data_IF_691517424868
#
_entry.id   IF_691517424868
#
_cell.length_a   1.000
_cell.length_b   1.000
_cell.length_c   1.000
_cell.angle_alpha   90.00
_cell.angle_beta   90.00
_cell.angle_gamma   90.00
#
_symmetry.space_group_name_H-M   'P 1'
#
loop_
_entity.id
_entity.type
_entity.pdbx_description
1 polymer ?
#
# COMPACT_ATOMS: atom_id res chain seq x y z
N UNK A 1 0.91 8.73 -29.67
CA UNK A 1 -0.53 8.48 -28.67
C UNK A 1 -0.50 7.18 -28.42
N UNK A 2 -0.20 6.86 -27.72
CA UNK A 2 -0.05 5.76 -26.36
C UNK A 2 -1.62 4.67 -26.04
N UNK A 3 -2.16 5.49 -26.20
CA UNK A 3 -3.63 5.40 -25.61
C UNK A 3 -4.78 5.51 -26.45
N UNK A 4 -5.76 4.80 -26.53
CA UNK A 4 -6.80 5.00 -27.10
C UNK A 4 -7.70 5.55 -26.26
N UNK A 5 -8.08 7.11 -26.30
CA UNK A 5 -9.53 7.49 -25.91
C UNK A 5 -11.13 6.60 -26.06
N UNK A 6 -11.08 6.22 -25.27
CA UNK A 6 -12.47 5.68 -25.01
C UNK A 6 -13.86 6.04 -24.30
N UNK A 7 -13.35 6.93 -23.60
CA UNK A 7 -14.59 7.95 -22.90
C UNK A 7 -14.98 9.46 -23.38
N UNK A 8 -13.78 9.67 -24.40
CA UNK A 8 -13.84 11.30 -24.76
C UNK A 8 -12.61 11.70 -23.76
N UNK A 9 -11.85 11.30 -22.61
CA UNK A 9 -11.47 11.70 -21.44
C UNK A 9 -9.88 11.62 -21.95
N UNK A 10 -8.92 12.34 -21.31
CA UNK A 10 -7.48 12.34 -21.30
C UNK A 10 -6.86 10.88 -21.21
N UNK A 11 -6.32 10.37 -22.32
CA UNK A 11 -5.81 8.82 -22.09
C UNK A 11 -4.35 9.23 -22.71
N UNK A 12 -3.62 10.00 -22.41
CA UNK A 12 -2.34 10.28 -22.54
C UNK A 12 -1.81 11.63 -21.74
N UNK A 13 -0.35 11.25 -21.39
CA UNK A 13 0.32 11.99 -20.90
C UNK A 13 1.38 13.05 -21.38
N UNK A 14 2.02 14.53 -21.13
CA UNK A 14 3.03 15.29 -21.76
C UNK A 14 3.97 14.38 -22.28
N UNK A 15 4.74 14.44 -23.21
CA UNK A 15 5.69 13.71 -23.50
C UNK A 15 6.82 13.44 -22.66
N UNK A 16 7.43 14.87 -21.58
CA UNK A 16 8.34 14.68 -20.83
C UNK A 16 8.08 13.70 -19.81
N UNK A 17 6.99 13.27 -19.07
CA UNK A 17 6.14 12.74 -18.45
C UNK A 17 6.08 11.12 -18.99
N UNK A 18 6.03 10.82 -19.86
CA UNK A 18 5.57 9.49 -20.49
C UNK A 18 7.39 9.22 -20.78
N UNK A 19 8.16 9.99 -21.16
CA UNK A 19 9.36 9.66 -21.58
C UNK A 19 10.24 9.05 -20.06
N UNK A 20 10.14 9.48 -18.81
CA UNK A 20 10.73 9.69 -17.60
C UNK A 20 9.68 8.48 -17.17
N UNK A 21 8.34 7.97 -17.09
CA UNK A 21 8.37 6.75 -16.67
C UNK A 21 8.88 5.75 -17.21
N UNK A 22 8.68 5.78 -18.73
CA UNK A 22 9.60 4.50 -19.61
C UNK A 22 10.80 4.38 -19.34
N UNK A 23 11.82 5.58 -18.86
CA UNK A 23 13.07 5.37 -18.54
C UNK A 23 13.44 5.31 -17.45
N UNK A 24 12.42 5.78 -16.48
CA UNK A 24 12.86 5.06 -14.99
C UNK A 24 12.45 4.03 -15.16
N UNK A 25 11.64 3.46 -15.20
CA UNK A 25 11.29 2.01 -14.73
C UNK A 25 11.78 0.97 -16.01
N UNK A 26 12.33 1.17 -16.55
CA UNK A 26 13.40 0.71 -17.67
C UNK A 26 14.72 0.57 -16.67
N UNK A 27 15.12 1.95 -16.44
CA UNK A 27 16.80 1.76 -15.99
C UNK A 27 17.00 1.95 -14.55
N UNK A 28 15.64 2.20 -13.94
CA UNK A 28 15.99 2.21 -12.49
C UNK A 28 15.64 0.41 -11.98
N UNK A 29 15.41 -0.57 -12.67
CA UNK A 29 15.13 -1.88 -12.46
C UNK A 29 16.54 -2.76 -13.03
N UNK A 30 17.27 -2.08 -13.11
CA UNK A 30 18.96 -2.44 -13.09
C UNK A 30 19.99 -1.60 -13.27
N UNK A 31 19.75 -1.38 -11.43
CA UNK A 31 20.98 -1.17 -10.41
C UNK A 31 22.48 -1.67 -10.62
N UNK A 32 22.00 -2.83 -11.20
CA UNK A 32 23.31 -3.68 -11.55
C UNK A 32 24.06 -3.30 -12.39
N UNK A 33 23.31 -2.92 -13.53
CA UNK A 33 24.21 -2.47 -14.65
C UNK A 33 24.89 -1.27 -14.61
N UNK A 34 23.69 -0.19 -14.38
CA UNK A 34 24.15 1.56 -14.43
C UNK A 34 24.47 1.83 -13.51
N UNK A 35 24.60 1.15 -12.02
CA UNK A 35 25.21 1.54 -11.07
C UNK A 35 23.66 1.98 -9.80
N UNK A 36 24.21 2.03 -8.65
CA UNK A 36 22.20 2.31 -7.55
C UNK A 36 22.53 3.88 -7.90
N UNK A 37 23.77 4.68 -7.50
CA UNK A 37 23.44 6.11 -7.38
C UNK A 37 22.78 6.41 -8.98
N UNK A 38 23.14 5.90 -10.26
CA UNK A 38 22.67 6.50 -11.82
C UNK A 38 21.25 5.98 -11.23
N UNK A 39 20.61 5.06 -10.98
CA UNK A 39 19.30 3.97 -11.19
C UNK A 39 18.29 4.92 -9.81
N UNK A 40 19.06 5.62 -8.61
CA UNK A 40 18.57 6.63 -8.10
C UNK A 40 17.90 7.75 -8.32
N UNK A 41 19.22 8.40 -9.26
CA UNK A 41 19.08 9.44 -9.72
C UNK A 41 17.67 9.56 -11.01
N UNK A 42 17.37 8.80 -11.56
CA UNK A 42 16.83 8.20 -12.19
C UNK A 42 15.29 8.24 -12.04
N UNK A 43 15.28 7.37 -10.79
CA UNK A 43 14.10 7.26 -10.20
C UNK A 43 13.45 8.86 -9.66
N UNK A 44 14.74 9.41 -8.66
CA UNK A 44 14.14 10.70 -8.27
C UNK A 44 14.02 11.36 -9.40
N UNK A 45 14.42 11.86 -10.39
CA UNK A 45 13.92 12.20 -11.41
C UNK A 45 12.43 12.45 -11.93
N UNK A 46 12.20 10.67 -12.25
CA UNK A 46 10.84 10.65 -12.69
C UNK A 46 10.00 10.56 -11.74
N UNK A 47 10.16 10.55 -10.11
CA UNK A 47 8.93 10.84 -9.29
C UNK A 47 8.43 12.65 -9.43
N UNK A 48 10.01 13.13 -9.75
CA UNK A 48 9.70 14.98 -9.56
C UNK A 48 9.16 15.23 -10.93
N UNK A 49 9.03 14.63 -11.85
CA UNK A 49 8.61 14.85 -13.30
C UNK A 49 7.18 14.85 -13.01
N UNK A 50 6.54 13.36 -12.75
CA UNK A 50 5.24 12.98 -12.15
C UNK A 50 4.61 14.16 -11.24
N UNK A 51 5.66 14.04 -10.59
CA UNK A 51 4.87 15.34 -8.86
C UNK A 51 3.95 16.63 -9.37
N UNK A 52 5.20 17.08 -10.27
CA UNK A 52 4.98 18.21 -11.20
C UNK A 52 3.85 18.31 -11.76
N UNK A 53 3.95 17.53 -12.93
CA UNK A 53 2.55 17.21 -13.72
C UNK A 53 0.91 17.32 -12.66
N UNK A 54 1.65 16.09 -12.07
CA UNK A 54 0.37 16.15 -11.07
C UNK A 54 -0.13 17.81 -10.12
N UNK A 55 0.92 18.16 -10.18
CA UNK A 55 0.43 19.38 -9.65
C UNK A 55 -0.19 20.41 -10.35
N UNK A 56 0.55 20.11 -11.11
CA UNK A 56 0.26 21.38 -12.32
C UNK A 56 -1.38 21.08 -12.55
N UNK A 57 -1.72 20.20 -13.06
CA UNK A 57 -2.54 19.35 -13.54
C UNK A 57 -3.94 19.77 -13.02
N UNK A 58 -3.97 18.90 -11.60
CA UNK A 58 -4.90 19.31 -10.36
C UNK A 58 -4.43 20.63 -9.20
N UNK A 59 -4.09 21.62 -9.54
CA UNK A 59 -3.80 22.27 -8.96
C UNK A 59 -4.69 23.44 -8.26
N UNK A 60 -5.96 24.00 -8.88
CA UNK A 60 -7.10 23.85 -8.24
C UNK A 60 -7.87 23.17 -7.05
N UNK A 61 -7.56 21.68 -7.37
CA UNK A 61 -8.44 20.78 -6.74
C UNK A 61 -7.25 21.15 -4.90
N UNK A 62 -6.31 21.16 -5.57
CA UNK A 62 -4.71 20.87 -4.38
C UNK A 62 -5.07 21.82 -3.50
N UNK A 63 -5.71 23.56 -4.04
CA UNK A 63 -5.68 24.80 -3.13
C UNK A 63 -6.59 24.77 -2.40
N UNK A 64 -7.45 24.20 -3.15
CA UNK A 64 -9.36 24.50 -2.81
C UNK A 64 -9.69 23.22 -1.82
N UNK A 65 -8.69 22.27 -1.42
CA UNK A 65 -9.71 21.09 -0.88
C UNK A 65 -9.33 21.73 0.68
N UNK A 66 -10.84 21.07 1.13
CA UNK A 66 -10.52 21.35 2.72
C UNK A 66 -10.60 20.12 3.07
N UNK A 67 -9.46 19.67 4.39
CA UNK A 67 -9.47 18.84 5.29
C UNK A 67 -10.10 18.91 6.40
N UNK A 68 -10.83 17.66 6.43
CA UNK A 68 -11.52 17.39 7.89
C UNK A 68 -10.74 16.67 8.66
N UNK A 69 -11.30 17.71 9.40
CA UNK A 69 -10.08 17.34 11.19
C UNK A 69 -11.14 16.27 11.83
N UNK A 70 -10.78 15.12 12.02
CA UNK A 70 -11.26 14.29 13.04
C UNK A 70 -10.48 14.06 13.92
N UNK A 71 -10.45 14.57 15.56
CA UNK A 71 -10.13 14.40 16.85
C UNK A 71 -10.80 12.88 17.32
N UNK A 72 -11.42 12.50 16.82
CA UNK A 72 -11.73 11.32 17.67
C UNK A 72 -10.73 10.13 17.58
N UNK A 73 -11.08 9.21 18.46
CA UNK A 73 -9.86 7.65 18.25
C UNK A 73 -10.30 7.12 17.15
N UNK A 74 -9.28 6.23 17.02
CA UNK A 74 -9.57 5.58 15.61
C UNK A 74 -9.95 4.10 16.12
N UNK A 75 -11.20 3.84 15.37
CA UNK A 75 -12.17 2.27 15.58
C UNK A 75 -11.65 1.31 15.32
N UNK A 76 -11.68 0.47 15.84
CA UNK A 76 -11.34 -0.71 16.20
C UNK A 76 -12.08 -1.85 15.11
N UNK A 77 -11.76 -1.41 13.78
CA UNK A 77 -11.94 -2.44 12.61
C UNK A 77 -10.68 -2.35 12.29
N UNK A 78 -10.46 -3.75 11.97
CA UNK A 78 -9.48 -4.58 10.69
C UNK A 78 -9.63 -4.93 9.19
N UNK A 79 -9.64 -4.39 8.06
CA UNK A 79 -9.59 -4.46 6.69
C UNK A 79 -8.88 -5.20 6.03
N UNK A 80 -9.20 -6.56 5.21
CA UNK A 80 -8.00 -6.98 4.77
C UNK A 80 -9.12 -7.25 3.31
N UNK A 81 -8.09 -7.26 2.41
CA UNK A 81 -9.23 -8.09 1.08
C UNK A 81 -8.52 -8.74 0.11
N UNK A 82 -9.07 -9.76 -0.06
CA UNK A 82 -8.79 -10.88 -0.97
C UNK A 82 -9.83 -10.98 -1.88
N UNK A 83 -9.35 -10.20 -3.25
CA UNK A 83 -10.55 -9.99 -4.42
C UNK A 83 -11.35 -11.34 -4.55
N UNK A 84 -10.86 -12.75 -4.69
CA UNK A 84 -11.25 -14.11 -4.87
C UNK A 84 -12.05 -15.04 -3.96
N UNK A 85 -11.37 -13.99 -2.69
CA UNK A 85 -12.51 -14.92 -1.56
C UNK A 85 -11.26 -16.14 -1.10
N UNK A 86 -11.62 -16.15 0.36
CA UNK A 86 -10.45 -16.92 1.47
C UNK A 86 -10.70 -18.56 0.62
N UNK A 87 -11.13 -19.11 0.39
CA UNK A 87 -11.59 -20.34 0.18
C UNK A 87 -10.47 -20.76 -1.06
N UNK A 88 -10.32 -19.56 -2.16
CA UNK A 88 -9.52 -19.47 -3.11
C UNK A 88 -8.29 -18.86 -3.19
N UNK A 89 -7.72 -18.11 -1.99
CA UNK A 89 -6.58 -17.97 -1.72
C UNK A 89 -5.35 -18.85 -1.75
N UNK A 90 -4.11 -18.61 -1.78
CA UNK A 90 -3.11 -19.44 -2.28
C UNK A 90 -2.88 -19.75 0.16
N UNK A 91 -2.29 -21.13 -0.18
CA UNK A 91 -2.26 -21.21 1.10
C UNK A 91 -1.31 -20.29 2.30
N UNK A 92 -0.33 -19.28 1.34
CA UNK A 92 0.34 -19.05 2.05
C UNK A 92 -0.79 -17.59 2.58
N UNK A 93 -1.05 -17.32 1.76
CA UNK A 93 -1.78 -15.96 1.71
C UNK A 93 -3.07 -16.44 2.84
N UNK A 94 -3.33 -17.72 2.99
CA UNK A 94 -4.75 -18.10 3.80
C UNK A 94 -3.93 -17.86 5.23
N UNK A 95 -2.96 -18.49 5.77
CA UNK A 95 -2.16 -18.08 6.21
C UNK A 95 -1.60 -16.91 7.39
N UNK A 96 -1.51 -15.65 6.24
CA UNK A 96 -1.26 -14.44 6.42
C UNK A 96 -2.36 -13.69 7.22
N UNK A 97 -3.53 -13.97 6.29
CA UNK A 97 -5.06 -13.87 6.76
C UNK A 97 -5.27 -14.51 7.88
N UNK A 98 -4.98 -15.36 8.54
CA UNK A 98 -5.19 -15.99 9.49
C UNK A 98 -4.53 -15.48 10.44
N UNK A 99 -3.13 -15.24 10.66
CA UNK A 99 -2.29 -14.26 11.45
C UNK A 99 -3.21 -12.78 11.78
N UNK A 100 -3.49 -12.04 11.10
CA UNK A 100 -4.39 -10.75 11.32
C UNK A 100 -5.69 -11.27 11.78
N UNK A 101 -6.48 -12.31 11.45
CA UNK A 101 -7.52 -12.57 12.25
C UNK A 101 -7.12 -12.82 13.78
N UNK A 102 -6.12 -13.88 13.82
CA UNK A 102 -6.19 -13.88 15.30
C UNK A 102 -5.18 -12.99 16.30
N UNK A 103 -5.01 -11.82 15.49
CA UNK A 103 -4.47 -10.77 16.49
C UNK A 103 -5.82 -9.88 16.51
N UNK A 104 -6.40 -9.51 15.57
CA UNK A 104 -7.82 -8.98 15.81
C UNK A 104 -8.81 -9.68 17.10
N UNK A 105 -8.78 -10.94 16.93
CA UNK A 105 -9.46 -11.58 18.10
C UNK A 105 -9.10 -11.49 19.68
N UNK A 106 -7.52 -11.74 19.39
CA UNK A 106 -6.87 -11.00 20.58
C UNK A 106 -6.82 -10.16 21.71
N UNK A 107 -6.82 -8.79 20.59
CA UNK A 107 -6.97 -7.83 20.77
C UNK A 107 -8.41 -6.96 20.65
N UNK A 108 -9.79 -7.50 20.64
CA UNK A 108 -10.94 -6.93 20.75
C UNK A 108 -11.07 -5.89 19.41
N UNK A 109 -10.44 -6.02 17.88
CA UNK A 109 -10.53 -5.84 16.98
C UNK A 109 -11.93 -6.48 16.06
N UNK A 110 -12.90 -6.02 15.18
CA UNK A 110 -13.44 -6.60 14.27
C UNK A 110 -12.74 -6.84 13.16
N UNK A 111 -12.65 -8.12 13.00
CA UNK A 111 -11.75 -8.72 11.92
C UNK A 111 -12.72 -8.56 10.12
N UNK A 112 -12.51 -7.90 9.38
CA UNK A 112 -13.21 -7.70 8.18
C UNK A 112 -12.09 -8.47 6.93
N UNK A 113 -13.05 -9.44 6.35
CA UNK A 113 -12.33 -9.99 5.17
C UNK A 113 -13.43 -9.40 4.49
N UNK A 114 -12.62 -8.64 2.91
CA UNK A 114 -13.27 -8.18 2.05
C UNK A 114 -13.13 -8.91 0.71
N UNK A 115 -14.28 -9.31 -0.09
CA UNK A 115 -13.91 -10.16 -0.78
C UNK A 115 -14.63 -9.52 -2.30
N UNK A 116 -14.39 -9.69 -3.68
CA UNK A 116 -15.28 -8.52 -4.72
C UNK A 116 -16.82 -8.23 -4.41
N UNK A 117 -17.37 -8.99 -4.04
CA UNK A 117 -19.14 -9.18 -4.06
C UNK A 117 -19.46 -8.74 -2.44
N UNK A 118 -17.88 -8.21 -1.29
CA UNK A 118 -19.02 -7.80 -0.35
C UNK A 118 -18.25 -5.96 -0.20
N UNK A 119 -17.43 -5.73 -0.96
CA UNK A 119 -17.21 -4.66 -1.21
C UNK A 119 -18.34 -3.48 -0.90
N UNK A 120 -19.39 -3.56 -1.87
CA UNK A 120 -20.37 -2.80 -2.13
C UNK A 120 -21.46 -2.85 -0.85
N UNK A 121 -21.18 -3.74 0.01
CA UNK A 121 -21.83 -3.52 1.59
C UNK A 121 -20.79 -2.29 2.28
N UNK A 122 -19.93 -1.63 2.28
CA UNK A 122 -19.37 -1.02 3.17
C UNK A 122 -19.17 0.36 2.42
N UNK A 123 -18.70 0.28 0.58
CA UNK A 123 -18.71 1.71 0.00
C UNK A 123 -19.25 1.56 -1.14
N UNK A 124 -20.08 2.32 -1.25
CA UNK A 124 -20.91 3.11 -2.35
C UNK A 124 -19.87 3.70 -3.36
N UNK A 125 -19.53 3.60 -4.67
CA UNK A 125 -18.60 4.18 -5.20
C UNK A 125 -19.43 4.99 -6.17
N UNK A 126 -18.80 6.56 -6.17
CA UNK A 126 -19.56 7.37 -7.30
C UNK A 126 -19.73 6.81 -8.89
N UNK A 127 -20.73 7.24 -9.44
CA UNK A 127 -21.13 5.82 -10.42
C UNK A 127 -20.22 5.82 -11.56
N UNK A 128 -19.48 7.16 -12.13
CA UNK A 128 -18.44 7.30 -12.62
C UNK A 128 -17.28 6.13 -12.45
N UNK A 129 -16.80 6.46 -11.37
CA UNK A 129 -15.96 5.38 -10.31
C UNK A 129 -16.27 4.11 -10.92
N UNK A 130 -17.24 3.52 -10.08
CA UNK A 130 -17.88 1.92 -10.88
C UNK A 130 -17.76 1.92 -11.86
N UNK A 131 -18.12 2.80 -13.46
CA UNK A 131 -18.43 2.27 -14.49
C UNK A 131 -17.07 1.87 -14.78
N UNK A 132 -16.27 2.85 -14.34
CA UNK A 132 -14.38 2.76 -15.24
C UNK A 132 -13.94 1.55 -14.46
N UNK A 133 -14.44 0.90 -13.14
CA UNK A 133 -14.33 -0.22 -12.81
C UNK A 133 -14.96 -1.59 -13.21
N UNK A 134 -15.84 -1.22 -13.81
CA UNK A 134 -16.58 -2.49 -14.61
C UNK A 134 -15.85 -2.46 -15.91
N UNK A 135 -15.44 -1.72 -17.04
CA UNK A 135 -15.21 -1.46 -17.73
C UNK A 135 -13.34 -1.84 -17.84
N UNK A 136 -12.84 -1.81 -16.57
CA UNK A 136 -11.49 -2.74 -16.44
C UNK A 136 -10.63 -1.60 -16.43
N UNK A 137 -11.42 -0.22 -16.73
CA UNK A 137 -10.67 1.14 -16.63
C UNK A 137 -9.38 1.04 -15.34
N UNK A 138 -10.00 1.48 -14.28
CA UNK A 138 -9.58 0.91 -13.04
C UNK A 138 -9.55 -0.82 -12.54
N UNK A 139 -8.03 -1.05 -12.77
CA UNK A 139 -7.42 -2.25 -12.22
C UNK A 139 -8.11 -2.78 -11.17
N UNK A 140 -7.52 -3.78 -10.88
CA UNK A 140 -8.14 -4.28 -9.27
C UNK A 140 -7.17 -3.88 -8.21
N UNK A 141 -5.71 -3.52 -8.86
CA UNK A 141 -4.79 -2.83 -7.72
C UNK A 141 -5.01 -1.42 -7.38
N UNK A 142 -5.68 -0.78 -8.52
CA UNK A 142 -6.28 0.92 -8.40
C UNK A 142 -7.33 0.46 -7.48
N UNK A 143 -8.39 -0.31 -7.94
CA UNK A 143 -9.31 -1.03 -7.05
C UNK A 143 -9.26 -0.67 -5.53
N UNK A 144 -7.99 -1.50 -5.09
CA UNK A 144 -7.42 -1.90 -3.60
C UNK A 144 -7.32 -0.49 -3.42
N UNK A 145 -6.34 0.10 -4.20
CA UNK A 145 -5.79 1.53 -4.02
C UNK A 145 -6.83 2.46 -3.28
N UNK A 146 -7.99 2.97 -4.07
CA UNK A 146 -9.16 3.51 -3.81
C UNK A 146 -10.04 2.84 -2.15
N UNK A 147 -10.01 1.68 -2.47
CA UNK A 147 -11.26 0.86 -1.62
C UNK A 147 -10.45 1.07 -0.12
N UNK A 148 -9.13 1.06 0.23
CA UNK A 148 -8.01 1.26 1.28
C UNK A 148 -8.20 2.69 2.10
N UNK A 149 -8.11 3.55 1.11
CA UNK A 149 -8.56 4.89 1.75
C UNK A 149 -10.11 5.39 1.92
N UNK A 150 -11.24 4.81 0.85
CA UNK A 150 -12.60 5.35 1.26
C UNK A 150 -13.09 4.27 2.30
N UNK A 151 -12.63 3.07 2.65
CA UNK A 151 -13.04 2.48 4.20
C UNK A 151 -12.41 3.77 5.23
N UNK A 152 -11.10 3.68 5.26
CA UNK A 152 -10.07 4.16 6.02
C UNK A 152 -11.09 5.46 6.43
N UNK A 153 -11.53 6.45 5.25
CA UNK A 153 -12.24 8.01 5.34
C UNK A 153 -13.29 7.56 6.27
N UNK A 154 -13.96 6.64 5.83
CA UNK A 154 -15.67 6.42 6.40
C UNK A 154 -15.82 5.78 7.80
N UNK A 155 -15.17 5.40 7.77
CA UNK A 155 -14.97 4.06 9.12
C UNK A 155 -13.65 4.30 9.97
N UNK A 156 -12.65 4.76 9.63
CA UNK A 156 -11.32 4.78 10.64
C UNK A 156 -11.17 3.00 10.41
N UNK A 157 -10.10 2.73 11.55
CA UNK A 157 -9.74 1.61 11.08
C UNK A 157 -8.24 0.98 10.95
N UNK A 158 -7.78 -0.23 10.49
CA UNK A 158 -6.71 -0.17 9.93
C UNK A 158 -6.74 -1.20 8.63
N UNK A 159 -6.31 -0.64 7.85
CA UNK A 159 -6.05 -1.77 6.30
C UNK A 159 -4.76 -2.74 6.58
N UNK A 160 -4.76 -3.48 6.35
CA UNK A 160 -3.80 -4.40 6.26
C UNK A 160 -3.92 -5.66 5.08
N UNK A 161 -3.14 -5.45 3.96
CA UNK A 161 -2.83 -6.04 2.96
C UNK A 161 -3.11 -7.56 2.95
N UNK A 162 -3.89 -8.54 2.60
CA UNK A 162 -3.69 -9.86 3.03
C UNK A 162 -2.12 -10.76 2.78
N UNK A 163 -1.59 -10.23 2.34
CA UNK A 163 0.05 -11.24 2.35
C UNK A 163 0.64 -10.25 3.81
N UNK A 164 0.45 -9.43 4.70
CA UNK A 164 0.94 -9.48 5.60
C UNK A 164 1.12 -10.03 6.62
N UNK A 165 2.06 -11.23 7.35
CA UNK A 165 2.03 -11.88 8.44
C UNK A 165 2.16 -10.59 9.69
N UNK A 166 1.78 -10.62 10.55
CA UNK A 166 1.13 -10.44 11.49
C UNK A 166 1.19 -10.96 13.11
N UNK A 167 2.23 -10.76 13.82
CA UNK A 167 2.60 -11.13 14.80
C UNK A 167 1.56 -11.15 16.42
N UNK A 168 1.55 -11.94 17.03
CA UNK A 168 0.10 -11.88 17.92
C UNK A 168 0.65 -10.55 19.04
N UNK A 169 2.00 -10.34 19.08
CA UNK A 169 2.45 -9.21 20.32
C UNK A 169 2.45 -8.00 19.67
N UNK A 170 2.24 -7.73 18.29
CA UNK A 170 1.65 -6.37 18.00
C UNK A 170 1.29 -5.58 18.93
N UNK A 171 1.76 -4.39 19.09
CA UNK A 171 1.38 -3.66 20.04
C UNK A 171 0.03 -2.98 19.23
N UNK A 172 -1.08 -2.98 19.46
CA UNK A 172 -2.58 -2.92 19.19
C UNK A 172 -2.55 -1.30 19.80
N UNK A 173 -2.34 -1.01 20.69
CA UNK A 173 -2.34 0.65 20.87
C UNK A 173 -1.95 1.71 19.74
N UNK A 174 -0.88 0.90 18.84
CA UNK A 174 -0.50 2.33 17.59
C UNK A 174 -1.51 2.44 16.79
N UNK A 175 -2.36 1.00 16.47
CA UNK A 175 -3.70 1.20 15.53
C UNK A 175 -4.95 1.58 15.91
N UNK A 176 -4.54 2.77 17.28
CA UNK A 176 -5.92 3.35 17.46
C UNK A 176 -5.68 4.92 17.77
N UNK A 177 -4.37 5.14 17.30
CA UNK A 177 -4.09 7.03 16.96
C UNK A 177 -4.73 7.05 15.83
N UNK A 178 -4.98 8.55 15.62
CA UNK A 178 -5.70 9.36 14.22
C UNK A 178 -4.72 9.00 12.63
N UNK A 179 -3.47 8.74 13.15
CA UNK A 179 -2.62 8.22 12.16
C UNK A 179 -1.32 7.27 12.28
N UNK A 180 -1.76 6.07 11.68
CA UNK A 180 -0.15 4.86 11.84
C UNK A 180 0.13 4.11 10.64
N UNK A 181 1.09 4.01 10.14
CA UNK A 181 1.92 3.44 9.53
C UNK A 181 2.96 2.87 9.64
N UNK A 182 3.39 1.64 9.31
CA UNK A 182 4.96 1.30 9.45
C UNK A 182 5.91 2.18 9.14
N UNK A 183 7.46 2.68 9.66
CA UNK A 183 8.21 3.73 9.15
C UNK A 183 9.59 2.69 9.65
N UNK A 184 10.14 1.87 8.33
CA UNK A 184 11.37 1.12 8.87
C UNK A 184 12.28 1.78 9.33
N UNK A 185 12.79 3.25 9.23
CA UNK A 185 14.03 4.00 9.25
C UNK A 185 14.70 4.04 7.67
N UNK A 186 15.25 3.90 7.88
CA UNK A 186 16.85 4.54 6.44
C UNK A 186 16.96 3.00 5.71
N UNK A 187 16.60 3.46 4.78
CA UNK A 187 16.87 2.59 3.26
C UNK A 187 18.48 1.68 3.24
N UNK A 188 18.06 0.20 4.33
CA UNK A 188 19.38 -0.17 3.71
C UNK A 188 19.61 -0.68 2.26
N UNK A 189 18.54 -0.82 1.59
CA UNK A 189 18.60 -1.16 0.34
C UNK A 189 18.56 -0.37 -0.81
N UNK A 190 19.02 0.10 -1.89
CA UNK A 190 18.11 0.92 -2.88
C UNK A 190 16.48 0.66 -3.27
N UNK A 191 15.78 1.70 -2.97
CA UNK A 191 14.63 1.91 -3.57
C UNK A 191 13.97 3.07 -4.02
N UNK A 192 13.89 2.59 -5.39
CA UNK A 192 12.98 3.80 -5.96
C UNK A 192 11.98 3.98 -5.67
N UNK A 193 11.38 4.07 -4.31
CA UNK A 193 10.46 4.35 -3.88
C UNK A 193 9.80 5.61 -3.54
N UNK A 194 9.03 6.55 -4.05
CA UNK A 194 8.32 7.75 -3.36
C UNK A 194 7.90 8.04 -2.54
N UNK A 195 7.47 6.99 -1.74
CA UNK A 195 7.41 7.13 0.04
C UNK A 195 8.71 8.07 0.92
N UNK A 196 9.65 6.96 0.50
CA UNK A 196 11.05 7.47 0.93
C UNK A 196 10.97 6.98 2.23
N UNK A 197 10.58 5.88 2.76
CA UNK A 197 9.28 5.30 3.76
C UNK A 197 9.38 5.83 4.56
N UNK A 198 8.29 6.70 4.54
CA UNK A 198 7.81 7.50 5.36
C UNK A 198 6.28 6.93 5.50
N UNK A 199 6.07 5.79 4.67
CA UNK A 199 4.69 5.37 4.45
C UNK A 199 4.94 4.37 4.12
N UNK A 200 3.76 2.69 4.27
CA UNK A 200 3.56 1.98 3.90
C UNK A 200 2.26 1.65 3.60
N UNK A 201 2.10 1.91 1.96
CA UNK A 201 0.54 1.76 1.33
C UNK A 201 -0.03 0.28 2.05
N UNK A 202 0.42 -0.63 2.26
CA UNK A 202 -0.10 -1.71 2.64
C UNK A 202 -0.27 -2.11 4.00
N UNK A 203 0.00 -1.22 4.74
CA UNK A 203 -0.24 -1.02 6.38
C UNK A 203 -0.83 0.63 6.41
N UNK A 204 -1.96 0.79 6.66
CA UNK A 204 -2.69 1.99 7.08
C UNK A 204 -3.37 2.18 7.96
N UNK A 205 -3.45 3.12 9.29
CA UNK A 205 -3.94 2.74 10.29
C UNK A 205 -4.71 4.21 10.67
N UNK A 206 -5.59 4.54 11.04
CA UNK A 206 -6.24 5.71 11.44
C UNK A 206 -7.57 6.12 11.12
N UNK A 207 -8.15 7.55 11.32
CA UNK A 207 -9.01 8.36 10.63
C UNK A 207 -9.13 9.29 10.33
N UNK A 208 -7.13 9.77 10.01
CA UNK A 208 -6.61 10.74 9.77
C UNK A 208 -7.37 11.55 8.00
N UNK A 209 -7.32 12.79 7.71
CA UNK A 209 -8.06 13.40 6.75
C UNK A 209 -7.13 13.30 5.40
N UNK A 210 -5.86 12.15 5.78
CA UNK A 210 -5.72 12.43 4.60
C UNK A 210 -5.96 11.55 3.78
N UNK A 211 -6.93 10.63 4.23
CA UNK A 211 -7.89 9.05 3.81
C UNK A 211 -8.77 9.90 2.89
N UNK A 212 -9.47 10.87 3.30
CA UNK A 212 -10.53 11.42 2.81
C UNK A 212 -9.72 12.62 1.83
N UNK A 213 -8.74 13.15 1.71
CA UNK A 213 -8.18 13.97 0.69
C UNK A 213 -7.77 12.78 -0.22
N UNK A 214 -6.85 11.72 -0.23
CA UNK A 214 -6.54 10.82 -1.24
C UNK A 214 -7.72 9.97 -2.24
N UNK A 215 -8.86 9.85 -1.17
CA UNK A 215 -10.16 9.04 -1.90
C UNK A 215 -10.74 10.60 -3.31
N UNK A 216 -10.64 11.72 -2.53
CA UNK A 216 -11.42 12.61 -3.52
C UNK A 216 -10.05 12.84 -4.75
N UNK A 217 -8.94 12.74 -4.40
CA UNK A 217 -7.65 12.89 -4.94
C UNK A 217 -8.18 11.90 -6.30
N UNK A 218 -8.25 10.53 -6.10
CA UNK A 218 -8.43 9.19 -6.84
C UNK A 218 -10.01 9.87 -7.54
N UNK A 219 -10.82 9.87 -7.07
CA UNK A 219 -11.84 10.25 -7.50
C UNK A 219 -11.91 11.74 -8.86
N UNK A 220 -11.31 12.86 -8.25
CA UNK A 220 -10.93 13.69 -9.63
C UNK A 220 -10.12 13.38 -10.58
N UNK A 221 -8.81 12.62 -10.04
CA UNK A 221 -8.28 11.91 -10.99
C UNK A 221 -8.88 11.23 -12.41
N UNK A 222 -9.73 10.14 -11.71
CA UNK A 222 -10.45 9.39 -12.88
C UNK A 222 -11.83 10.19 -13.02
N UNK A 223 -11.91 11.37 -12.81
CA UNK A 223 -13.24 11.97 -13.40
C UNK A 223 -12.55 12.76 -15.04
N UNK A 224 -11.11 13.04 -14.96
CA UNK A 224 -10.13 13.45 -16.29
C UNK A 224 -9.19 12.48 -16.74
N UNK A 225 -8.95 11.96 -16.04
CA UNK A 225 -7.85 10.47 -16.91
C UNK A 225 -9.16 9.11 -16.93
N UNK A 226 -8.35 8.01 -17.81
CA UNK A 226 -8.97 6.95 -18.18
C UNK A 226 -7.72 6.07 -17.68
N UNK A 227 -6.33 6.44 -17.14
CA UNK A 227 -5.23 5.32 -17.23
C UNK A 227 -4.25 6.45 -15.78
N UNK A 228 -3.76 5.29 -15.12
CA UNK A 228 -2.99 6.00 -13.96
C UNK A 228 -1.86 5.94 -14.71
N UNK A 229 -1.29 7.44 -14.47
CA UNK A 229 -0.25 7.88 -14.63
C UNK A 229 0.92 6.77 -14.24
N UNK A 230 1.25 6.40 -12.91
CA UNK A 230 2.14 5.64 -12.37
C UNK A 230 1.34 4.68 -11.87
N UNK A 231 2.02 3.22 -11.57
CA UNK A 231 1.50 1.83 -10.40
C UNK A 231 1.29 2.45 -9.12
N UNK A 232 2.18 3.53 -8.89
CA UNK A 232 2.63 4.22 -7.64
C UNK A 232 1.80 5.37 -7.32
N UNK A 233 0.39 5.70 -8.13
CA UNK A 233 -0.81 6.87 -7.86
C UNK A 233 -0.85 6.96 -6.75
N UNK A 234 -0.86 6.27 -5.68
CA UNK A 234 -1.06 6.33 -4.01
C UNK A 234 -0.38 6.89 -3.77
N UNK A 235 0.71 6.82 -3.99
CA UNK A 235 2.39 6.87 -3.14
C UNK A 235 2.31 8.80 -3.51
N UNK A 236 2.19 9.06 -4.63
CA UNK A 236 2.23 10.58 -5.38
C UNK A 236 0.88 11.02 -4.81
N UNK A 237 -0.18 10.36 -4.46
CA UNK A 237 -1.29 11.42 -3.76
C UNK A 237 -1.07 11.69 -2.31
N UNK A 238 -0.16 10.68 -1.70
CA UNK A 238 0.25 10.83 -0.17
C UNK A 238 1.39 11.77 -0.49
N UNK A 239 2.36 11.89 -1.17
CA UNK A 239 3.19 12.90 -1.06
C UNK A 239 2.67 14.32 -1.71
N UNK A 240 1.76 14.68 -2.29
CA UNK A 240 1.02 15.88 -2.11
C UNK A 240 0.40 16.42 -1.52
N UNK A 241 -0.43 15.49 -0.25
CA UNK A 241 -0.75 15.52 0.55
C UNK A 241 0.17 16.16 2.11
N UNK A 242 1.22 15.00 1.83
CA UNK A 242 2.35 16.00 2.97
C UNK A 242 2.98 17.04 2.83
N UNK A 243 3.01 17.36 1.50
CA UNK A 243 3.29 19.06 0.54
C UNK A 243 2.67 20.24 1.43
N UNK A 244 1.04 19.58 0.86
CA UNK A 244 0.03 20.59 1.55
C UNK A 244 -0.55 20.90 2.04
N UNK A 245 -0.67 20.06 3.01
CA UNK A 245 -0.82 20.08 4.62
C UNK A 245 0.15 19.78 5.70
N UNK A 246 0.11 20.49 6.71
CA UNK A 246 0.92 20.97 7.68
C UNK A 246 0.85 19.67 8.78
N UNK A 247 -0.39 19.41 9.02
CA UNK A 247 -1.10 19.19 9.77
C UNK A 247 -0.78 17.10 9.73
N UNK A 248 -1.19 16.99 7.97
CA UNK A 248 -0.71 15.65 7.27
C UNK A 248 1.00 15.22 7.72
N UNK A 249 1.85 16.27 7.11
CA UNK A 249 2.94 16.40 7.47
C UNK A 249 3.48 16.02 8.69
N UNK A 250 3.31 16.51 9.82
CA UNK A 250 3.16 16.63 10.88
C UNK A 250 2.82 15.17 11.86
N UNK A 251 1.59 14.50 11.56
CA UNK A 251 1.53 13.24 11.48
C UNK A 251 2.20 12.21 10.97
N UNK A 252 3.08 12.06 10.09
CA UNK A 252 4.23 11.16 9.53
C UNK A 252 5.19 11.75 9.93
N UNK A 253 5.56 12.65 10.18
CA UNK A 253 7.15 13.20 10.79
C UNK A 253 7.05 12.40 12.51
N UNK A 254 5.92 12.50 12.78
CA UNK A 254 6.06 12.18 14.10
C UNK A 254 6.35 10.81 14.47
N UNK A 255 5.27 9.68 13.47
CA UNK A 255 5.98 8.21 13.89
C UNK A 255 7.51 8.04 13.96
N UNK A 256 7.49 6.78 14.88
CA UNK A 256 8.81 6.44 15.03
C UNK A 256 9.03 5.38 14.07
N UNK A 257 10.34 4.84 14.39
CA UNK A 257 10.42 3.56 13.50
C UNK A 257 10.48 2.71 13.63
N UNK A 258 9.96 1.89 13.21
CA UNK A 258 9.84 0.07 14.04
C UNK A 258 9.47 -0.77 12.95
N UNK A 259 9.61 -2.20 12.95
CA UNK A 259 9.92 -3.24 12.44
C UNK A 259 11.09 -3.20 11.22
N UNK A 260 12.06 -3.01 11.82
CA UNK A 260 13.48 -2.86 10.94
C UNK A 260 13.56 -4.13 9.85
N UNK A 261 12.77 -5.49 9.87
CA UNK A 261 13.16 -6.70 9.08
C UNK A 261 11.55 -7.19 8.80
N UNK A 262 11.05 -5.50 8.31
CA UNK A 262 9.95 -5.82 7.73
C UNK A 262 9.38 -6.95 6.22
N UNK A 263 10.45 -6.63 5.68
CA UNK A 263 10.49 -7.60 4.19
C UNK A 263 11.60 -9.37 4.35
N UNK A 264 12.30 -8.99 5.68
CA UNK A 264 13.08 -9.65 5.56
C UNK A 264 12.12 -11.67 5.26
N UNK A 265 11.17 -11.71 5.68
CA UNK A 265 10.48 -13.12 5.73
C UNK A 265 10.16 -13.22 3.95
N UNK A 266 9.92 -11.96 3.15
CA UNK A 266 9.65 -11.97 1.59
C UNK A 266 10.44 -12.21 1.18
N UNK A 267 11.82 -12.49 1.48
CA UNK A 267 13.14 -12.36 1.13
C UNK A 267 13.46 -14.36 1.01
N UNK A 268 13.38 -14.21 2.33
CA UNK A 268 13.72 -15.37 2.79
C UNK A 268 13.02 -16.65 3.01
N UNK A 269 12.05 -17.02 2.37
CA UNK A 269 11.01 -18.16 2.76
C UNK A 269 11.53 -18.88 2.27
N UNK A 270 12.31 -18.76 1.28
CA UNK A 270 12.70 -20.52 0.72
C UNK A 270 14.11 -20.59 1.40
N UNK A 271 14.76 -20.13 2.85
CA UNK A 271 15.81 -20.59 3.30
C UNK A 271 15.29 -21.42 4.89
N UNK A 272 16.57 -22.51 4.89
CA UNK A 272 16.32 -23.45 5.78
C UNK A 272 15.67 -22.57 7.44
N UNK A 273 14.96 -23.36 8.18
CA UNK A 273 14.10 -22.89 8.73
C UNK A 273 15.25 -23.38 10.52
N UNK A 274 16.00 -21.63 11.03
CA UNK A 274 16.48 -21.65 12.40
C UNK A 274 15.39 -20.76 12.98
N UNK A 275 15.50 -21.24 14.86
CA UNK A 275 14.45 -20.67 15.20
C UNK A 275 15.38 -19.61 16.17
N UNK A 276 16.68 -20.03 16.33
CA UNK A 276 17.21 -19.06 16.91
C UNK A 276 17.56 -17.14 16.21
N UNK A 277 17.55 -17.82 15.06
CA UNK A 277 17.48 -16.57 13.86
C UNK A 277 15.90 -16.00 14.02
N UNK A 278 14.85 -16.57 13.65
CA UNK A 278 13.22 -16.29 13.78
C UNK A 278 13.77 -15.44 15.12
N UNK A 279 14.03 -15.95 15.88
CA UNK A 279 13.43 -15.49 17.33
C UNK A 279 14.18 -13.47 17.65
N UNK A 280 15.53 -14.36 16.81
CA UNK A 280 16.29 -12.99 16.72
C UNK A 280 15.81 -11.60 16.14
N UNK A 281 15.08 -11.77 15.11
CA UNK A 281 14.56 -11.00 13.92
C UNK A 281 12.85 -10.81 14.66
N UNK A 282 12.55 -11.65 15.14
CA UNK A 282 11.02 -11.14 16.00
C UNK A 282 10.81 -10.36 17.11
N UNK A 283 12.28 -9.81 17.52
CA UNK A 283 12.85 -9.34 18.68
C UNK A 283 11.88 -7.99 18.32
N UNK A 284 12.87 -7.63 17.32
CA UNK A 284 12.51 -5.96 17.10
C UNK A 284 11.15 -5.63 15.85
N UNK A 285 10.77 -6.45 15.33
CA UNK A 285 9.87 -6.81 14.15
C UNK A 285 8.69 -7.90 14.33
N UNK A 286 7.34 -6.90 14.45
CA UNK A 286 5.98 -7.71 14.53
C UNK A 286 4.69 -7.83 13.47
N UNK A 287 5.21 -7.33 12.41
CA UNK A 287 4.93 -7.23 11.12
C UNK A 287 5.79 -7.69 10.02
N UNK A 288 5.67 -8.69 9.60
CA UNK A 288 6.24 -9.15 7.83
C UNK A 288 5.59 -8.84 6.69
N UNK A 289 6.83 -7.88 5.35
CA UNK A 289 5.62 -8.66 4.13
C UNK A 289 6.37 -9.82 4.04
N UNK A 290 5.06 -10.50 2.84
CA UNK A 290 5.35 -11.80 2.39
C UNK A 290 4.86 -11.62 1.27
N UNK A 291 5.36 -12.97 0.14
CA UNK A 291 5.02 -13.24 -1.28
C UNK A 291 4.32 -14.78 -1.15
N UNK A 292 3.57 -14.69 -1.75
CA UNK A 292 3.01 -15.72 -2.61
C UNK A 292 3.39 -16.77 -4.14
N UNK A 293 4.32 -15.95 -4.72
CA UNK A 293 4.46 -15.77 -5.15
C UNK A 293 6.31 -16.79 -5.90
N UNK A 294 6.26 -17.85 -5.70
CA UNK A 294 7.32 -18.28 -4.75
C UNK A 294 7.51 -19.85 -6.16
N UNK A 295 8.82 -20.40 -6.58
CA UNK A 295 8.69 -21.51 -7.09
C UNK A 295 8.29 -22.54 -6.28
N UNK A 296 8.03 -23.88 -6.86
CA UNK A 296 7.73 -24.76 -6.52
C UNK A 296 8.28 -25.69 -5.64
N UNK A 297 10.00 -25.73 -5.87
CA UNK A 297 11.04 -25.95 -4.94
C UNK A 297 11.15 -25.45 -3.63
N UNK A 298 10.54 -23.85 -3.55
CA UNK A 298 10.36 -23.67 -2.14
C UNK A 298 8.99 -24.09 -1.53
N UNK A 299 7.61 -24.15 -2.14
CA UNK A 299 6.61 -25.05 -1.54
C UNK A 299 6.93 -26.48 -1.49
N UNK A 300 7.83 -27.56 -1.82
CA UNK A 300 7.76 -28.70 -1.54
C UNK A 300 8.87 -28.92 -0.74
N UNK A 301 10.00 -28.04 -0.18
CA UNK A 301 10.63 -27.92 0.43
C UNK A 301 10.41 -28.18 2.20
N UNK A 302 10.04 -29.31 2.78
CA UNK A 302 9.24 -28.57 4.20
C UNK A 302 10.34 -28.13 5.71
N UNK A 303 11.72 -27.86 4.89
CA UNK A 303 12.61 -27.58 6.39
C UNK A 303 12.96 -25.95 6.51
N UNK A 304 11.87 -24.85 5.41
CA UNK A 304 12.04 -23.50 4.99
C UNK A 304 11.24 -22.94 5.96
N UNK A 305 11.76 -21.58 6.12
CA UNK A 305 10.36 -20.71 6.76
C UNK A 305 9.12 -20.79 5.93
N UNK A 306 8.99 -20.93 4.60
CA UNK A 306 7.45 -20.94 4.08
C UNK A 306 7.14 -22.24 4.88
N UNK A 307 7.23 -23.37 4.92
CA UNK A 307 7.22 -24.59 5.19
C UNK A 307 6.13 -24.21 6.86
N UNK A 308 7.35 -23.48 7.35
CA UNK A 308 6.49 -23.10 8.75
C UNK A 308 6.07 -21.95 9.40
N UNK A 309 5.41 -21.69 8.16
CA UNK A 309 4.37 -20.32 8.17
C UNK A 309 3.29 -21.26 7.64
N UNK A 310 3.45 -22.19 6.45
CA UNK A 310 2.03 -22.69 6.05
C UNK A 310 1.76 -23.34 7.38
N UNK A 311 2.26 -24.32 8.19
CA UNK A 311 2.11 -24.99 9.35
C UNK A 311 1.57 -23.96 10.32
N UNK A 312 1.89 -22.83 10.11
CA UNK A 312 1.06 -22.10 11.57
C UNK A 312 1.95 -21.63 12.31
N UNK A 313 3.49 -22.16 12.41
CA UNK A 313 4.46 -23.04 13.76
C UNK A 313 5.40 -21.17 13.72
N UNK A 314 5.30 -20.17 12.96
CA UNK A 314 6.11 -19.04 13.09
C UNK A 314 5.41 -18.38 14.12
#
# INVERSE_FOLDING_TARGET
>A
NYYQDISGKRTYFPNNVLNWQLLGKFLGQIPHIIGENNARKICEKRHAVTREFLEKEFYEFLINYEFNICNEKNSKIIWTLWMQGYEHAPELVKCTIDSIRKFAELNSFQFILLEKDTIEKYIEFPKLIKEKMNLGIIDYTKISDILRVSLLAKYGGTWVDATIYMSRDFDSSLLLQNYYTIKTGEMADYSPNISQNRWKGFFLSGNSSLFGFTRDFFFEYYSRYDIAVDYLLIDYIFDLAYKYNEKIRNQMLKLEKSNPNLFWLEKNLGNEFNQGLWDSITRNTKVFKTTYKLSEEIKLNKNNFYSKLIDRKL
#
